data_IF_269135973920
#
_entry.id   IF_269135973920
#
_cell.length_a   1.000
_cell.length_b   1.000
_cell.length_c   1.000
_cell.angle_alpha   90.00
_cell.angle_beta   90.00
_cell.angle_gamma   90.00
#
_symmetry.space_group_name_H-M   'P 1'
#
loop_
_entity.id
_entity.type
_entity.pdbx_description
1 polymer ?
#
# COMPACT_ATOMS: atom_id res chain seq x y z
N UNK A 1 58.45 -52.06 -3.21
CA UNK A 1 56.92 -50.60 -3.32
C UNK A 1 55.93 -50.74 -2.40
N UNK A 2 55.64 -49.26 -1.73
CA UNK A 2 55.34 -48.82 -0.63
C UNK A 2 54.22 -47.98 -0.98
N UNK A 3 52.67 -48.17 -1.26
CA UNK A 3 51.48 -47.27 -1.82
C UNK A 3 50.91 -46.78 -0.39
N UNK A 4 51.77 -45.67 -0.01
CA UNK A 4 51.10 -45.03 0.93
C UNK A 4 49.26 -44.59 0.54
N UNK A 5 48.41 -45.36 1.51
CA UNK A 5 47.40 -44.70 1.49
C UNK A 5 47.08 -43.24 2.45
N UNK A 6 46.92 -41.70 1.90
CA UNK A 6 46.54 -40.97 2.53
C UNK A 6 45.43 -40.91 3.74
N UNK A 7 44.77 -40.92 4.33
CA UNK A 7 43.52 -41.06 5.14
C UNK A 7 42.51 -39.55 4.81
N UNK A 8 41.40 -40.26 4.40
CA UNK A 8 39.83 -39.54 3.79
C UNK A 8 39.36 -38.30 4.90
N UNK A 9 39.61 -38.08 6.09
CA UNK A 9 39.66 -37.54 7.40
C UNK A 9 39.35 -35.93 7.47
N UNK A 10 39.57 -35.84 6.54
CA UNK A 10 39.99 -33.63 6.06
C UNK A 10 38.27 -33.20 5.83
N UNK A 11 37.90 -34.13 4.64
CA UNK A 11 36.61 -33.51 3.76
C UNK A 11 35.25 -33.49 4.99
N UNK A 12 35.20 -34.31 6.05
CA UNK A 12 34.37 -34.56 6.94
C UNK A 12 34.33 -33.47 8.01
N UNK A 13 35.09 -32.85 8.10
CA UNK A 13 35.38 -31.54 9.24
C UNK A 13 35.03 -30.19 8.59
N UNK A 14 35.07 -30.08 7.26
CA UNK A 14 35.02 -28.93 6.99
C UNK A 14 33.61 -28.59 6.55
N UNK A 15 33.10 -30.33 6.29
CA UNK A 15 31.59 -29.66 6.32
C UNK A 15 30.65 -29.76 7.08
N UNK A 16 31.22 -30.81 8.58
CA UNK A 16 30.51 -30.19 9.64
C UNK A 16 30.75 -28.73 10.35
N UNK A 17 31.89 -27.45 10.26
CA UNK A 17 32.19 -26.63 10.58
C UNK A 17 30.84 -25.84 9.55
N UNK A 18 31.04 -26.09 8.42
CA UNK A 18 30.09 -25.10 7.37
C UNK A 18 28.67 -25.48 7.70
N UNK A 19 28.26 -26.66 7.97
CA UNK A 19 26.93 -27.07 8.62
C UNK A 19 26.35 -26.46 9.76
N UNK A 20 27.38 -26.35 11.06
CA UNK A 20 27.02 -25.51 11.88
C UNK A 20 27.24 -24.22 11.61
N UNK A 21 28.27 -23.38 11.36
CA UNK A 21 28.11 -21.71 10.47
C UNK A 21 26.63 -21.68 10.07
N UNK A 22 26.09 -22.27 9.24
CA UNK A 22 24.89 -22.11 8.27
C UNK A 22 23.99 -22.25 9.26
N UNK A 23 23.47 -23.35 10.51
CA UNK A 23 22.75 -23.00 11.46
C UNK A 23 22.53 -21.95 11.97
N UNK A 24 23.84 -21.86 13.00
CA UNK A 24 23.91 -20.13 13.36
C UNK A 24 23.61 -19.16 12.77
N UNK A 25 23.73 -18.89 11.43
CA UNK A 25 23.60 -18.02 10.76
C UNK A 25 21.61 -17.98 10.51
N UNK A 26 21.28 -19.11 10.62
CA UNK A 26 20.05 -19.00 10.28
C UNK A 26 18.88 -19.16 11.24
N UNK A 27 19.89 -19.37 12.55
CA UNK A 27 18.93 -19.14 13.98
C UNK A 27 19.21 -17.78 14.12
N UNK A 28 20.43 -17.12 13.53
CA UNK A 28 20.54 -15.64 14.27
C UNK A 28 19.37 -14.76 13.63
N UNK A 29 19.42 -15.18 11.82
CA UNK A 29 18.65 -14.54 10.83
C UNK A 29 16.96 -14.72 11.45
N UNK A 30 16.63 -15.79 11.93
CA UNK A 30 15.39 -15.85 12.61
C UNK A 30 14.55 -15.53 13.52
N UNK A 31 16.06 -15.26 14.44
CA UNK A 31 15.52 -14.45 15.87
C UNK A 31 15.57 -12.92 15.60
N UNK A 32 16.34 -12.44 14.37
CA UNK A 32 16.14 -11.37 14.32
C UNK A 32 14.95 -11.01 13.63
N UNK A 33 14.56 -11.12 12.69
CA UNK A 33 13.17 -11.20 12.01
C UNK A 33 11.89 -11.61 13.01
N UNK A 34 11.82 -12.25 14.29
CA UNK A 34 11.19 -12.59 14.94
C UNK A 34 10.92 -11.54 15.95
N UNK A 35 12.36 -10.67 16.43
CA UNK A 35 12.00 -9.46 17.09
C UNK A 35 11.57 -8.88 16.23
N UNK A 36 12.08 -8.62 15.17
CA UNK A 36 11.73 -7.13 14.31
C UNK A 36 10.33 -7.07 14.05
N UNK A 37 9.77 -8.80 13.54
CA UNK A 37 8.43 -8.91 13.54
C UNK A 37 7.37 -8.48 14.91
N UNK A 38 7.56 -8.73 16.24
CA UNK A 38 7.29 -8.21 17.66
C UNK A 38 7.24 -7.00 17.42
N UNK A 39 8.73 -6.28 17.14
CA UNK A 39 8.53 -4.57 17.39
C UNK A 39 7.41 -3.97 16.66
N UNK A 40 7.65 -4.59 14.86
CA UNK A 40 6.15 -3.81 14.53
C UNK A 40 4.84 -4.08 14.57
N UNK A 41 4.58 -5.42 15.18
CA UNK A 41 3.16 -5.48 15.69
C UNK A 41 2.93 -4.74 16.81
N UNK A 42 4.00 -4.59 18.17
CA UNK A 42 3.87 -4.40 19.18
C UNK A 42 2.86 -2.57 18.95
N UNK A 43 2.77 -1.56 17.94
CA UNK A 43 2.15 -0.48 18.47
C UNK A 43 0.57 -0.92 17.82
N UNK A 44 0.38 -1.96 16.97
CA UNK A 44 -1.05 -2.48 16.66
C UNK A 44 -1.82 -3.36 17.36
N UNK A 45 -1.10 -4.07 18.42
CA UNK A 45 -1.21 -5.11 19.85
C UNK A 45 -1.83 -3.71 20.69
N UNK A 46 -0.66 -2.75 21.20
CA UNK A 46 -1.46 -1.85 21.48
C UNK A 46 -2.64 -1.14 21.24
N UNK A 47 -2.76 -0.76 19.94
CA UNK A 47 -3.97 0.13 19.69
C UNK A 47 -5.34 -1.05 19.56
N UNK A 48 -5.26 -2.45 19.46
CA UNK A 48 -6.49 -3.28 19.98
C UNK A 48 -6.38 -3.68 21.81
N UNK A 49 -6.00 -3.60 22.56
CA UNK A 49 -5.71 -3.36 23.47
C UNK A 49 -6.56 -2.01 24.01
N UNK A 50 -6.08 -0.86 23.52
CA UNK A 50 -6.47 0.29 24.22
C UNK A 50 -7.83 0.69 23.74
N UNK A 51 -8.47 0.44 22.18
CA UNK A 51 -9.44 0.68 22.00
C UNK A 51 -11.37 -0.37 22.98
N UNK A 52 -10.38 -1.69 23.68
CA UNK A 52 -11.41 -1.96 24.33
C UNK A 52 -11.16 -1.32 26.07
N UNK A 53 -10.67 -0.16 26.16
CA UNK A 53 -10.68 0.47 27.37
C UNK A 53 -11.10 1.46 27.46
N UNK A 54 -11.92 1.95 28.54
CA UNK A 54 -12.23 3.44 29.25
C UNK A 54 -11.38 4.60 28.83
N UNK A 55 -12.05 5.78 28.59
CA UNK A 55 -10.76 6.90 28.68
C UNK A 55 -10.38 6.98 29.93
N UNK A 56 -10.61 6.71 31.18
CA UNK A 56 -9.95 6.38 32.41
C UNK A 56 -8.62 5.55 32.84
N UNK A 57 -9.45 4.41 32.16
CA UNK A 57 -8.27 3.15 32.21
C UNK A 57 -7.21 3.09 31.16
N UNK A 58 -7.30 4.14 30.22
CA UNK A 58 -6.15 4.65 29.16
C UNK A 58 -5.28 4.97 30.05
N UNK A 59 -5.31 5.60 30.87
CA UNK A 59 -3.96 6.35 32.02
C UNK A 59 -3.97 5.76 32.94
N UNK A 60 -4.26 4.70 33.70
CA UNK A 60 -4.57 4.33 34.65
C UNK A 60 -3.99 2.43 34.71
N UNK A 61 -3.76 1.98 33.33
CA UNK A 61 -3.94 0.51 33.38
C UNK A 61 -2.69 0.12 32.66
N UNK A 62 -2.11 -1.04 32.55
CA UNK A 62 -0.70 -1.43 31.62
C UNK A 62 -1.64 -1.41 30.36
N UNK A 63 -0.91 -0.63 29.60
CA UNK A 63 -0.82 -0.21 28.00
C UNK A 63 -1.00 -1.67 27.64
N UNK A 64 -0.31 -3.14 27.48
CA UNK A 64 -0.19 -4.09 27.14
C UNK A 64 -1.12 -4.98 26.77
N UNK A 65 -2.04 -4.65 28.03
CA UNK A 65 -3.11 -5.57 28.73
C UNK A 65 -4.63 -5.63 28.61
N UNK A 66 -5.64 -6.14 28.49
CA UNK A 66 -6.85 -5.80 28.94
C UNK A 66 -7.06 -4.77 30.32
N UNK A 67 -7.87 -3.96 30.77
CA UNK A 67 -8.24 -3.45 31.92
C UNK A 67 -9.75 -3.78 32.25
N UNK A 68 -9.67 -3.61 34.44
CA UNK A 68 -11.20 -4.37 34.84
C UNK A 68 -12.37 -4.34 33.60
N UNK A 69 -13.01 -3.21 33.23
CA UNK A 69 -13.83 -2.69 32.22
C UNK A 69 -13.57 -2.83 30.70
N UNK A 70 -13.88 -3.85 30.27
CA UNK A 70 -13.95 -4.26 28.45
C UNK A 70 -14.92 -3.29 27.69
N UNK A 71 -14.44 -2.16 27.40
CA UNK A 71 -15.09 -1.29 26.28
C UNK A 71 -15.61 -1.21 25.21
N UNK A 72 -14.85 -1.85 24.29
CA UNK A 72 -14.83 -1.54 22.82
C UNK A 72 -16.21 -1.74 22.10
N UNK A 73 -17.12 -2.57 22.51
CA UNK A 73 -18.77 -2.10 21.98
C UNK A 73 -19.12 -0.59 22.31
N UNK A 74 -19.02 0.14 23.64
CA UNK A 74 -19.83 1.21 23.99
C UNK A 74 -19.12 2.07 22.97
N UNK A 75 -17.36 1.88 22.97
CA UNK A 75 -16.12 2.83 22.21
C UNK A 75 -16.97 2.84 21.01
N UNK A 76 -17.14 1.56 20.15
CA UNK A 76 -17.65 1.52 18.49
C UNK A 76 -18.80 1.91 18.43
N UNK A 77 -19.88 2.22 19.48
CA UNK A 77 -21.40 3.31 19.21
C UNK A 77 -20.51 4.23 19.13
N UNK A 78 -20.50 5.18 20.05
CA UNK A 78 -19.89 6.11 20.45
C UNK A 78 -19.05 6.63 18.92
N UNK A 79 -18.53 6.40 18.36
CA UNK A 79 -17.37 5.81 17.10
C UNK A 79 -18.71 6.45 15.92
N UNK A 80 -19.52 5.71 15.89
CA UNK A 80 -20.40 5.89 15.03
C UNK A 80 -21.83 6.65 15.03
N UNK A 81 -22.09 7.04 16.22
CA UNK A 81 -22.95 7.63 16.60
C UNK A 81 -22.94 9.30 16.92
N UNK A 82 -21.54 9.68 17.05
CA UNK A 82 -20.94 11.13 17.20
C UNK A 82 -20.60 11.84 16.08
N UNK A 83 -21.05 12.99 16.22
CA UNK A 83 -21.25 13.97 15.60
C UNK A 83 -22.21 13.95 14.24
N UNK A 84 -23.31 13.47 14.58
CA UNK A 84 -24.05 13.12 13.50
C UNK A 84 -24.14 11.84 12.68
N UNK A 85 -22.99 10.64 13.11
CA UNK A 85 -22.41 9.52 11.99
C UNK A 85 -21.42 10.24 11.22
N UNK A 86 -20.70 10.86 11.50
CA UNK A 86 -19.22 11.95 10.46
C UNK A 86 -18.65 10.38 10.26
N UNK A 87 -18.36 9.73 11.32
CA UNK A 87 -17.48 8.33 11.17
C UNK A 87 -17.50 7.73 9.87
N UNK A 88 -19.15 7.49 10.08
CA UNK A 88 -19.46 6.51 8.86
C UNK A 88 -19.35 6.93 7.56
N UNK A 89 -19.99 8.09 7.54
CA UNK A 89 -19.66 9.05 6.02
C UNK A 89 -18.18 9.00 5.85
N UNK A 90 -16.94 9.05 6.64
CA UNK A 90 -15.80 9.64 6.23
C UNK A 90 -15.52 7.95 5.95
N UNK A 91 -15.54 6.82 6.21
CA UNK A 91 -15.36 5.84 5.98
C UNK A 91 -15.84 5.28 4.70
N UNK A 92 -17.03 5.59 3.77
CA UNK A 92 -17.58 5.73 2.67
C UNK A 92 -16.52 6.22 1.71
N UNK A 93 -16.32 7.67 2.22
CA UNK A 93 -15.39 8.74 1.43
C UNK A 93 -14.24 8.15 1.27
N UNK A 94 -13.78 7.09 1.98
CA UNK A 94 -12.04 6.88 2.10
C UNK A 94 -12.41 5.58 1.39
N UNK A 95 -13.16 4.51 1.41
CA UNK A 95 -13.34 3.87 0.30
C UNK A 95 -13.80 3.81 -1.07
N UNK A 96 -14.52 5.35 -0.87
CA UNK A 96 -14.62 5.65 -2.50
C UNK A 96 -13.59 6.62 -3.34
N UNK A 97 -12.59 6.41 -2.22
CA UNK A 97 -11.23 8.02 -2.67
C UNK A 97 -10.09 7.12 -3.23
N UNK A 98 -10.41 6.39 -1.97
CA UNK A 98 -9.17 5.18 -2.30
C UNK A 98 -9.07 4.24 -3.08
N UNK A 99 -10.58 3.40 -3.61
CA UNK A 99 -11.47 2.59 -4.47
C UNK A 99 -10.87 3.30 -5.87
N UNK A 100 -11.65 4.11 -6.03
CA UNK A 100 -11.71 4.99 -7.09
C UNK A 100 -10.22 5.19 -7.68
N UNK A 101 -9.58 5.58 -7.05
CA UNK A 101 -8.30 6.61 -7.71
C UNK A 101 -7.24 4.76 -7.80
N UNK A 102 -7.20 3.85 -6.83
CA UNK A 102 -6.59 2.87 -7.30
C UNK A 102 -7.04 2.12 -8.49
N UNK A 103 -8.28 2.07 -8.77
CA UNK A 103 -9.01 1.53 -10.16
C UNK A 103 -8.46 1.84 -11.39
N UNK A 104 -9.16 3.47 -11.59
CA UNK A 104 -8.69 4.47 -12.45
C UNK A 104 -7.24 4.40 -12.48
N UNK A 105 -6.67 4.64 -11.16
CA UNK A 105 -4.93 5.34 -11.47
C UNK A 105 -3.84 4.02 -12.35
N UNK A 106 -4.23 2.77 -11.23
CA UNK A 106 -3.92 1.79 -11.86
C UNK A 106 -4.08 1.33 -13.45
N UNK A 107 -5.17 1.14 -13.98
CA UNK A 107 -5.71 0.77 -14.93
C UNK A 107 -4.94 1.93 -15.94
N UNK A 108 -4.91 2.82 -15.93
CA UNK A 108 -3.93 3.91 -16.82
C UNK A 108 -2.62 3.83 -16.61
N UNK A 109 -2.13 3.52 -15.69
CA UNK A 109 -0.68 2.94 -15.59
C UNK A 109 -0.27 1.68 -16.04
N UNK A 110 -1.33 1.18 -16.02
CA UNK A 110 -1.01 -0.53 -16.85
C UNK A 110 -1.18 0.07 -18.20
N UNK A 111 -1.95 0.94 -18.76
CA UNK A 111 -2.28 1.30 -20.40
C UNK A 111 -0.87 1.76 -20.65
N UNK A 112 -0.23 2.68 -20.00
CA UNK A 112 0.79 3.92 -20.80
C UNK A 112 2.11 2.65 -20.46
N UNK A 113 1.64 2.19 -19.20
CA UNK A 113 3.44 1.11 -18.93
C UNK A 113 3.60 0.23 -20.18
N UNK A 114 2.40 -0.53 -20.55
CA UNK A 114 2.61 -1.61 -21.80
C UNK A 114 2.48 -1.01 -23.01
N UNK A 115 2.30 0.63 -23.00
CA UNK A 115 2.25 1.21 -24.53
C UNK A 115 4.23 1.86 -24.88
N UNK A 116 4.64 1.91 -23.17
CA UNK A 116 5.76 2.06 -23.12
C UNK A 116 6.90 1.32 -23.21
N UNK A 117 6.44 -0.06 -23.19
CA UNK A 117 7.16 -1.04 -23.06
C UNK A 117 7.43 -1.72 -24.87
N UNK A 118 5.98 -2.07 -24.68
CA UNK A 118 5.82 -2.63 -26.64
C UNK A 118 5.98 -2.01 -27.87
N UNK A 119 5.92 -0.57 -27.88
CA UNK A 119 5.53 -0.17 -28.81
C UNK A 119 6.44 1.08 -28.98
N UNK A 120 7.07 0.87 -30.28
CA UNK A 120 8.23 2.18 -30.78
C UNK A 120 7.64 3.09 -31.68
N UNK A 121 8.09 3.96 -30.57
CA UNK A 121 7.38 5.31 -31.26
C UNK A 121 8.70 6.55 -30.91
N UNK A 122 8.75 7.74 -31.40
CA UNK A 122 9.18 8.81 -31.48
C UNK A 122 8.75 9.41 -30.11
N UNK A 123 10.24 9.90 -28.89
CA UNK A 123 10.15 10.17 -28.01
C UNK A 123 9.45 9.32 -26.73
N UNK A 124 9.68 8.33 -26.75
CA UNK A 124 9.33 7.22 -25.95
C UNK A 124 10.03 7.07 -25.06
N UNK A 125 11.76 7.40 -24.94
CA UNK A 125 11.78 7.03 -23.80
C UNK A 125 12.38 8.63 -22.94
N UNK A 126 12.24 9.60 -24.00
CA UNK A 126 11.81 10.85 -23.38
C UNK A 126 10.31 11.59 -22.66
N UNK A 127 9.54 10.64 -22.46
CA UNK A 127 8.49 10.84 -21.53
C UNK A 127 8.76 9.93 -20.68
N UNK A 128 9.25 8.64 -21.19
CA UNK A 128 9.73 8.01 -19.45
C UNK A 128 10.33 8.48 -18.86
N UNK A 129 11.94 9.14 -19.20
CA UNK A 129 12.33 10.18 -18.44
C UNK A 129 11.97 11.14 -17.82
N UNK A 130 10.44 11.77 -18.26
CA UNK A 130 9.80 12.81 -17.70
C UNK A 130 8.95 12.40 -16.66
N UNK A 131 8.69 11.01 -16.87
CA UNK A 131 7.75 10.38 -15.96
C UNK A 131 8.80 9.96 -14.97
N UNK A 132 9.87 9.48 -15.04
CA UNK A 132 10.63 9.04 -13.85
C UNK A 132 11.13 10.45 -13.12
N UNK A 133 11.42 11.66 -13.81
CA UNK A 133 12.16 12.65 -13.28
C UNK A 133 10.57 13.33 -12.29
N UNK A 134 9.40 13.03 -12.63
CA UNK A 134 8.29 13.90 -11.68
C UNK A 134 8.02 12.64 -10.51
N UNK A 135 8.71 11.46 -10.67
CA UNK A 135 8.94 10.44 -9.04
C UNK A 135 9.77 11.56 -8.03
N UNK A 136 10.56 12.17 -8.86
CA UNK A 136 12.19 12.50 -7.66
C UNK A 136 11.41 14.01 -7.43
N UNK A 137 9.91 14.62 -7.53
CA UNK A 137 9.40 15.66 -6.63
C UNK A 137 8.35 15.73 -5.31
N UNK A 138 8.65 15.64 -4.09
CA UNK A 138 7.98 15.32 -2.98
C UNK A 138 6.48 16.07 -3.30
N UNK A 139 5.44 15.03 -3.40
CA UNK A 139 4.32 15.47 -3.42
C UNK A 139 3.67 16.76 -2.52
N UNK A 140 3.84 16.52 -1.41
CA UNK A 140 3.99 17.84 -0.32
C UNK A 140 4.40 18.84 -1.11
N UNK A 141 5.31 19.76 -2.14
CA UNK A 141 5.65 20.31 -2.25
C UNK A 141 4.77 20.94 -3.47
N UNK A 142 4.08 20.00 -3.90
CA UNK A 142 2.97 20.70 -5.01
C UNK A 142 1.71 20.67 -4.61
N UNK A 143 1.44 20.54 -3.28
CA UNK A 143 0.05 20.84 -2.69
C UNK A 143 -0.53 21.85 -3.01
N UNK A 144 0.07 22.84 -2.75
CA UNK A 144 0.06 24.28 -2.76
C UNK A 144 -0.20 24.95 -4.39
N UNK A 145 0.91 24.78 -4.97
CA UNK A 145 0.25 25.10 -6.70
C UNK A 145 -0.95 24.06 -7.27
N UNK A 146 -1.21 22.90 -6.62
CA UNK A 146 -2.30 21.83 -6.92
C UNK A 146 -3.82 23.02 -6.39
N UNK A 147 -3.37 23.26 -5.60
CA UNK A 147 -4.70 23.94 -4.56
C UNK A 147 -4.83 25.35 -5.14
N UNK A 148 -4.34 25.67 -6.35
CA UNK A 148 -4.50 27.00 -6.72
C UNK A 148 -4.78 26.65 -8.36
N UNK A 149 -4.64 25.74 -9.22
CA UNK A 149 -4.89 24.99 -9.81
C UNK A 149 -6.42 24.29 -9.88
N UNK A 150 -7.01 23.83 -8.85
CA UNK A 150 -7.95 23.20 -7.93
C UNK A 150 -9.25 24.19 -7.94
N UNK A 151 -8.80 25.28 -7.24
CA UNK A 151 -9.24 26.99 -6.97
C UNK A 151 -10.26 27.45 -8.15
N UNK A 152 -9.26 27.51 -9.13
CA UNK A 152 -9.54 28.06 -10.54
C UNK A 152 -10.12 27.00 -11.46
N UNK A 153 -10.40 25.67 -11.24
CA UNK A 153 -11.49 24.79 -11.35
C UNK A 153 -12.33 24.71 -10.98
N UNK A 154 -13.19 24.98 -9.94
CA UNK A 154 -13.84 25.32 -8.88
C UNK A 154 -14.24 23.75 -8.34
N UNK A 155 -12.72 22.71 -8.05
CA UNK A 155 -13.20 21.89 -7.64
C UNK A 155 -12.64 21.62 -6.25
N UNK A 156 -11.97 22.75 -5.82
CA UNK A 156 -12.03 22.64 -4.19
C UNK A 156 -13.33 22.68 -3.58
N UNK A 157 -13.13 21.82 -2.31
CA UNK A 157 -14.00 21.34 -1.55
C UNK A 157 -15.22 20.19 -2.19
N UNK A 158 -15.04 19.44 -3.21
CA UNK A 158 -15.21 18.33 -4.04
C UNK A 158 -14.55 16.74 -3.95
N UNK A 159 -15.39 16.12 -4.11
CA UNK A 159 -14.63 14.73 -4.51
C UNK A 159 -13.56 14.60 -5.45
N UNK A 160 -13.87 15.43 -6.41
CA UNK A 160 -12.91 15.64 -7.47
C UNK A 160 -11.85 16.20 -7.10
N UNK A 161 -11.64 17.12 -6.32
CA UNK A 161 -10.36 17.77 -5.84
C UNK A 161 -9.28 16.96 -5.13
N UNK A 162 -9.95 16.00 -4.91
CA UNK A 162 -9.12 14.86 -3.87
C UNK A 162 -8.53 13.55 -5.09
N UNK A 163 -9.87 13.50 -5.76
CA UNK A 163 -9.71 12.38 -6.92
C UNK A 163 -8.41 12.02 -7.92
N UNK A 164 -9.14 13.52 -9.25
CA UNK A 164 -8.53 14.10 -9.86
C UNK A 164 -6.67 14.08 -9.92
N UNK A 165 -6.62 14.50 -9.18
CA UNK A 165 -4.95 14.86 -8.78
C UNK A 165 -4.05 13.35 -8.63
N UNK A 166 -4.93 12.28 -7.78
CA UNK A 166 -4.31 11.43 -7.45
C UNK A 166 -4.31 10.51 -8.80
N UNK A 167 -4.91 10.24 -9.81
CA UNK A 167 -4.82 9.78 -11.15
C UNK A 167 -3.52 9.47 -11.31
N UNK A 168 -2.84 10.47 -11.80
CA UNK A 168 -1.93 10.40 -12.15
C UNK A 168 -0.53 9.52 -11.40
N UNK A 169 0.04 8.41 -12.05
CA UNK A 169 0.68 7.73 -10.74
C UNK A 169 1.85 7.11 -11.80
N UNK A 170 2.89 8.27 -11.74
CA UNK A 170 3.91 7.75 -12.42
C UNK A 170 4.94 6.59 -11.88
N UNK A 171 4.97 6.36 -10.96
CA UNK A 171 5.63 5.04 -9.88
C UNK A 171 4.77 3.55 -10.56
N UNK A 172 3.29 3.77 -10.78
CA UNK A 172 2.66 2.81 -11.32
C UNK A 172 2.91 2.69 -12.87
N UNK A 173 2.76 3.72 -13.67
CA UNK A 173 3.80 3.33 -14.70
C UNK A 173 4.72 2.79 -14.77
N UNK A 174 5.88 3.40 -14.44
CA UNK A 174 6.98 2.69 -14.28
C UNK A 174 7.20 1.11 -13.84
N UNK A 175 6.63 0.92 -12.69
CA UNK A 175 6.24 -0.54 -12.36
C UNK A 175 5.96 -1.07 -13.39
N UNK A 176 4.62 -0.34 -14.14
CA UNK A 176 3.37 -1.41 -15.36
C UNK A 176 4.49 -1.63 -16.64
N UNK A 177 5.19 -0.38 -16.60
CA UNK A 177 6.44 -0.57 -18.08
C UNK A 177 7.26 -1.84 -17.54
N UNK A 178 7.95 -2.32 -16.50
CA UNK A 178 9.05 -2.88 -16.24
C UNK A 178 8.40 -4.09 -16.12
N UNK A 179 7.44 -4.09 -15.64
CA UNK A 179 6.13 -5.41 -15.54
C UNK A 179 6.18 -6.20 -17.03
N UNK A 180 5.60 -5.53 -17.91
CA UNK A 180 5.57 -5.27 -19.41
C UNK A 180 6.43 -6.14 -20.25
N UNK A 181 7.61 -5.60 -20.47
CA UNK A 181 8.96 -5.83 -20.73
C UNK A 181 9.25 -6.97 -20.37
N UNK A 182 8.71 -7.78 -19.13
CA UNK A 182 9.51 -8.97 -18.14
C UNK A 182 8.07 -9.86 -18.72
N UNK A 183 6.79 -9.80 -18.71
CA UNK A 183 5.82 -10.75 -18.11
C UNK A 183 5.20 -11.00 -19.46
N UNK A 184 5.23 -10.22 -20.83
CA UNK A 184 4.60 -10.22 -21.72
C UNK A 184 5.55 -10.64 -23.28
N UNK A 185 6.13 -11.70 -23.52
CA UNK A 185 6.81 -11.94 -25.13
C UNK A 185 6.66 -11.52 -25.93
N UNK A 186 6.96 -10.98 -26.68
CA UNK A 186 6.93 -10.24 -28.16
C UNK A 186 6.67 -11.19 -28.96
N UNK A 187 7.19 -12.78 -28.99
CA UNK A 187 6.35 -13.56 -29.99
C UNK A 187 5.10 -14.11 -30.33
N UNK A 188 4.53 -13.87 -28.31
CA UNK A 188 2.95 -13.78 -28.42
C UNK A 188 2.45 -13.06 -28.91
N UNK A 189 2.93 -11.86 -29.04
CA UNK A 189 2.18 -10.79 -29.34
C UNK A 189 1.94 -10.16 -31.07
N UNK A 190 3.31 -11.18 -31.49
CA UNK A 190 3.42 -11.34 -33.39
C UNK A 190 2.73 -12.66 -33.54
N UNK A 191 2.75 -13.71 -32.87
CA UNK A 191 1.65 -14.75 -33.64
C UNK A 191 0.35 -14.13 -33.55
N UNK A 192 -0.13 -13.31 -32.59
CA UNK A 192 -1.78 -12.98 -32.47
C UNK A 192 -1.81 -12.37 -33.55
N UNK A 193 -0.81 -11.12 -34.20
CA UNK A 193 -0.82 -10.56 -35.59
C UNK A 193 -0.97 -11.33 -36.53
N UNK A 194 -0.22 -12.33 -36.56
CA UNK A 194 -0.36 -13.29 -37.57
C UNK A 194 -1.58 -13.87 -37.57
N UNK A 195 -2.44 -14.57 -36.35
CA UNK A 195 -3.46 -14.94 -36.72
C UNK A 195 -4.82 -13.85 -36.73
N UNK A 196 -4.47 -12.82 -37.04
CA UNK A 196 -5.15 -12.02 -37.59
C UNK A 196 -5.59 -10.71 -35.94
N UNK A 197 -5.63 -11.15 -35.00
CA UNK A 197 -5.76 -10.17 -34.22
C UNK A 197 -5.25 -8.44 -34.15
N UNK A 198 -6.28 -7.16 -33.93
CA UNK A 198 -5.96 -5.59 -33.51
C UNK A 198 -4.86 -6.16 -32.07
N UNK A 199 -4.34 -4.75 -32.48
CA UNK A 199 -3.79 -4.72 -31.12
C UNK A 199 -4.73 -4.44 -29.94
N UNK A 200 -5.58 -4.11 -29.48
CA UNK A 200 -6.55 -3.66 -28.73
C UNK A 200 -7.21 -5.25 -28.09
N UNK A 201 -7.62 -5.91 -29.06
CA UNK A 201 -7.35 -7.54 -29.08
C UNK A 201 -6.44 -8.35 -28.22
N UNK A 202 -5.46 -8.02 -28.95
CA UNK A 202 -4.29 -8.45 -28.39
C UNK A 202 -4.16 -8.29 -27.28
N UNK A 203 -4.15 -6.68 -26.76
CA UNK A 203 -3.74 -5.97 -25.10
C UNK A 203 -4.75 -7.40 -23.84
N UNK A 204 -5.78 -6.98 -24.49
CA UNK A 204 -7.07 -7.42 -23.70
C UNK A 204 -7.13 -9.13 -23.69
N UNK A 205 -6.85 -10.21 -24.64
CA UNK A 205 -6.83 -11.34 -24.50
C UNK A 205 -5.25 -11.61 -23.97
N UNK A 206 -4.31 -11.30 -24.31
CA UNK A 206 -3.07 -11.89 -23.74
C UNK A 206 -2.39 -11.37 -22.89
N UNK A 207 -1.97 -9.86 -23.29
CA UNK A 207 -1.17 -9.05 -22.62
C UNK A 207 -1.98 -8.23 -20.86
N UNK A 208 -3.36 -8.09 -20.98
CA UNK A 208 -3.89 -7.74 -19.72
C UNK A 208 -3.91 -8.72 -18.27
N UNK A 209 -3.74 -10.10 -19.48
CA UNK A 209 -4.16 -11.40 -18.60
C UNK A 209 -2.40 -11.89 -17.49
N UNK A 210 -1.55 -11.50 -18.46
CA UNK A 210 -0.14 -11.89 -17.65
C UNK A 210 0.34 -10.48 -16.71
N UNK A 211 -0.40 -9.26 -17.43
CA UNK A 211 -0.32 -8.28 -16.26
C UNK A 211 -0.93 -8.13 -15.20
N UNK A 212 -1.71 -9.16 -14.36
CA UNK A 212 -2.34 -9.77 -13.78
C UNK A 212 -2.32 -8.84 -12.48
N UNK A 213 -0.75 -9.78 -12.47
CA UNK A 213 0.05 -9.59 -10.97
C UNK A 213 0.52 -8.40 -10.59
N UNK A 214 1.24 -7.86 -11.72
CA UNK A 214 1.99 -6.67 -11.81
C UNK A 214 0.24 -5.01 -11.47
N UNK A 215 -0.50 -5.29 -11.79
CA UNK A 215 -1.91 -4.72 -11.96
C UNK A 215 -2.25 -4.66 -10.29
N UNK A 216 -2.09 -5.76 -9.25
CA UNK A 216 -2.49 -5.81 -8.28
C UNK A 216 -1.98 -5.30 -7.18
N UNK A 217 -0.49 -5.40 -7.78
CA UNK A 217 0.66 -4.99 -6.91
C UNK A 217 0.68 -3.15 -7.05
N UNK A 218 0.55 -2.40 -8.62
CA UNK A 218 0.29 -1.11 -8.59
C UNK A 218 -1.12 -0.54 -7.66
N UNK A 219 -2.26 -1.57 -7.76
CA UNK A 219 -3.22 -1.06 -7.32
C UNK A 219 -3.88 -1.37 -6.01
N UNK A 220 -2.11 -2.39 -5.35
CA UNK A 220 -2.05 -2.56 -3.95
C UNK A 220 -1.48 -1.18 -3.15
N UNK A 221 -0.64 -0.67 -4.07
CA UNK A 221 0.01 0.76 -3.32
C UNK A 221 -0.98 1.54 -3.62
N UNK A 222 -1.95 1.81 -4.75
CA UNK A 222 -2.26 3.13 -4.72
C UNK A 222 -3.66 3.22 -4.01
N UNK A 223 -3.92 2.16 -3.80
CA UNK A 223 -5.14 1.49 -2.25
C UNK A 223 -4.41 2.41 -1.25
N UNK A 224 -3.78 1.70 -0.33
CA UNK A 224 -2.83 1.93 0.47
C UNK A 224 -2.45 3.28 0.43
N UNK A 225 -1.67 4.27 -0.24
CA UNK A 225 -1.26 5.35 -0.53
C UNK A 225 -2.63 6.01 -0.57
N UNK A 226 -3.81 5.83 -1.44
CA UNK A 226 -4.81 6.91 -0.97
C UNK A 226 -5.45 6.86 0.08
N UNK A 227 -5.54 5.63 0.68
CA UNK A 227 -6.10 5.13 2.30
C UNK A 227 -5.66 6.41 3.29
N UNK A 228 -4.39 6.48 3.21
CA UNK A 228 -3.16 7.22 3.87
C UNK A 228 -3.65 8.23 3.94
N UNK A 229 -3.74 9.06 2.86
CA UNK A 229 -3.50 10.49 2.37
C UNK A 229 -4.71 11.19 3.22
N UNK A 230 -3.39 12.49 3.96
CA UNK A 230 -4.17 13.00 5.09
C UNK A 230 -3.68 14.21 4.24
N UNK A 231 -2.84 14.62 3.59
CA UNK A 231 -1.57 15.59 3.65
C UNK A 231 -2.99 16.88 2.29
N UNK A 232 -3.05 15.97 1.02
CA UNK A 232 -3.88 16.82 0.06
C UNK A 232 -5.57 17.07 0.56
N UNK A 233 -6.29 16.11 1.56
CA UNK A 233 -7.70 16.48 1.93
C UNK A 233 -7.45 17.57 2.67
N UNK A 234 -6.37 17.34 3.65
CA UNK A 234 -6.03 18.78 4.43
C UNK A 234 -6.51 19.99 3.80
N UNK A 235 -5.64 20.13 2.48
CA UNK A 235 -5.42 21.38 2.15
C UNK A 235 -6.64 21.63 1.14
N UNK A 236 -7.52 20.56 0.33
CA UNK A 236 -8.43 20.83 -0.84
C UNK A 236 -9.87 20.84 -0.04
N UNK A 237 -10.19 20.37 1.38
CA UNK A 237 -11.29 20.50 1.91
C UNK A 237 -11.49 21.14 3.14
N UNK A 238 -13.07 22.01 3.15
CA UNK A 238 -13.00 22.29 4.41
C UNK A 238 -14.55 21.86 5.02
N UNK A 239 -15.23 20.63 4.14
CA UNK A 239 -16.29 20.41 4.47
C UNK A 239 -16.50 19.26 5.32
N UNK A 240 -16.49 19.09 6.63
CA UNK A 240 -16.16 17.76 7.29
C UNK A 240 -17.15 16.61 6.43
N UNK A 241 -18.15 16.59 5.92
CA UNK A 241 -19.07 15.90 5.10
C UNK A 241 -18.26 14.72 4.15
N UNK A 242 -17.05 15.73 3.79
CA UNK A 242 -16.10 15.29 2.02
C UNK A 242 -14.87 14.43 2.67
N UNK A 243 -14.52 14.83 4.20
CA UNK A 243 -13.23 14.42 4.66
C UNK A 243 -13.07 12.61 4.54
N UNK A 244 -11.84 12.18 4.49
CA UNK A 244 -11.55 10.80 4.57
C UNK A 244 -11.36 10.73 6.40
N UNK A 245 -11.41 9.24 6.33
CA UNK A 245 -10.69 9.06 7.91
C UNK A 245 -9.92 9.74 8.35
N UNK A 246 -8.61 9.31 7.73
CA UNK A 246 -7.66 10.08 8.31
C UNK A 246 -7.65 11.66 8.16
N UNK A 247 -8.53 12.35 7.58
CA UNK A 247 -8.68 13.16 8.04
C UNK A 247 -9.57 13.76 9.18
N UNK A 248 -10.96 13.14 9.13
CA UNK A 248 -11.38 13.45 10.03
C UNK A 248 -11.02 12.94 11.55
N UNK A 249 -10.57 11.50 11.28
CA UNK A 249 -10.05 11.35 12.75
C UNK A 249 -9.39 12.69 13.74
N UNK A 250 -7.95 12.78 12.73
CA UNK A 250 -7.24 14.33 12.58
C UNK A 250 -7.82 15.44 13.53
N UNK A 251 -9.30 15.69 12.64
CA UNK A 251 -10.01 16.77 13.32
C UNK A 251 -10.60 16.35 14.88
N UNK A 252 -10.89 15.28 14.86
CA UNK A 252 -11.02 15.25 16.49
C UNK A 252 -10.03 14.77 17.16
N UNK A 253 -9.19 14.69 16.89
CA UNK A 253 -7.90 15.00 17.84
C UNK A 253 -7.43 16.47 18.04
N UNK A 254 -8.00 17.13 17.25
CA UNK A 254 -7.72 18.64 17.66
C UNK A 254 -8.88 19.25 18.51
N UNK A 255 -10.17 18.82 18.28
CA UNK A 255 -11.34 18.75 19.43
C UNK A 255 -10.36 18.79 20.61
N UNK A 256 -9.66 17.39 20.86
CA UNK A 256 -9.68 16.88 22.37
C UNK A 256 -8.10 18.39 23.07
N UNK A 257 -7.44 18.73 21.87
CA UNK A 257 -6.51 19.61 22.56
C UNK A 257 -6.83 21.16 22.65
N UNK A 258 -8.25 20.80 21.91
CA UNK A 258 -8.96 22.62 22.39
C UNK A 258 -9.72 21.86 23.69
N UNK A 259 -10.02 20.85 24.66
CA UNK A 259 -11.06 20.89 25.76
C UNK A 259 -12.28 20.76 25.49
N UNK A 260 -12.43 19.83 24.48
CA UNK A 260 -13.58 19.23 23.90
C UNK A 260 -14.07 18.06 24.58
N UNK A 261 -15.01 17.67 24.56
CA UNK A 261 -15.97 16.26 25.43
C UNK A 261 -15.40 15.13 24.03
N UNK A 262 -14.72 15.36 23.21
CA UNK A 262 -13.71 14.30 22.40
C UNK A 262 -13.00 13.57 23.66
N UNK A 263 -13.15 11.86 23.19
CA UNK A 263 -11.89 11.35 23.88
C UNK A 263 -11.44 10.59 23.37
N UNK A 264 -9.60 10.16 24.06
CA UNK A 264 -9.15 9.40 22.87
C UNK A 264 -9.37 8.01 23.01
N UNK A 265 -10.53 7.45 23.00
CA UNK A 265 -10.95 6.10 23.08
C UNK A 265 -11.00 6.23 21.67
N UNK A 266 -12.39 6.88 21.52
CA UNK A 266 -13.21 7.37 20.27
C UNK A 266 -12.28 7.48 19.04
N UNK A 267 -11.09 7.86 19.28
CA UNK A 267 -10.14 8.10 18.11
C UNK A 267 -9.09 6.80 17.74
N UNK A 268 -9.09 6.40 18.85
CA UNK A 268 -8.00 4.93 19.23
C UNK A 268 -9.14 4.13 18.42
N UNK A 269 -10.35 3.75 18.85
CA UNK A 269 -11.24 3.00 18.64
C UNK A 269 -11.51 3.26 16.49
N UNK A 270 -11.66 4.51 16.05
CA UNK A 270 -11.89 4.76 15.24
C UNK A 270 -10.54 4.27 13.90
N UNK A 271 -9.66 4.32 14.52
CA UNK A 271 -8.62 4.13 14.24
C UNK A 271 -7.89 2.65 13.66
N UNK A 272 -8.70 1.68 14.64
CA UNK A 272 -8.70 0.50 14.68
C UNK A 272 -9.38 -0.27 14.01
N UNK A 273 -10.76 0.39 13.48
CA UNK A 273 -11.72 0.19 12.72
C UNK A 273 -10.99 0.58 11.32
N UNK A 274 -10.86 1.85 10.99
CA UNK A 274 -10.32 2.32 9.81
C UNK A 274 -8.21 1.09 9.36
N UNK A 275 -8.48 0.39 10.10
CA UNK A 275 -7.34 -0.71 10.04
C UNK A 275 -7.29 -1.77 9.17
N UNK A 276 -9.03 -1.92 9.31
CA UNK A 276 -9.28 -3.80 9.23
C UNK A 276 -9.57 -3.59 7.64
N UNK A 277 -10.33 -2.46 6.75
CA UNK A 277 -10.25 -2.39 5.65
C UNK A 277 -8.84 -2.46 4.86
N UNK A 278 -7.73 -2.49 5.11
CA UNK A 278 -6.24 -2.61 4.79
C UNK A 278 -5.43 -3.38 5.10
N UNK A 279 -5.97 -4.53 6.40
CA UNK A 279 -5.53 -5.79 6.81
C UNK A 279 -5.98 -6.51 5.70
N UNK A 280 -7.92 -6.43 5.34
CA UNK A 280 -8.96 -7.47 3.91
C UNK A 280 -7.65 -7.50 3.09
N UNK A 281 -7.74 -6.09 2.24
CA UNK A 281 -7.25 -5.92 1.06
C UNK A 281 -5.74 -6.69 1.19
N UNK A 282 -4.37 -6.41 1.90
CA UNK A 282 -3.59 -6.88 2.35
C UNK A 282 -3.64 -8.87 2.15
N UNK A 283 -4.37 -9.06 3.03
CA UNK A 283 -4.77 -10.43 3.11
C UNK A 283 -5.37 -11.38 1.91
N UNK A 284 -6.17 -10.34 1.20
CA UNK A 284 -6.84 -10.45 -0.04
C UNK A 284 -5.69 -10.71 -1.47
N UNK A 285 -5.16 -9.56 -1.13
CA UNK A 285 -4.58 -10.37 -2.65
C UNK A 285 -3.25 -10.14 -2.56
N UNK A 286 -2.27 -10.50 -1.05
CA UNK A 286 -0.78 -11.26 -0.98
C UNK A 286 -0.67 -12.20 -1.56
N UNK A 287 -1.47 -13.41 -2.32
CA UNK A 287 -1.52 -14.73 -2.88
C UNK A 287 -0.87 -13.89 -4.56
N UNK A 288 -1.12 -12.57 -4.85
CA UNK A 288 -0.75 -11.93 -6.48
C UNK A 288 0.65 -11.93 -6.55
N UNK A 289 0.89 -11.53 -4.95
CA UNK A 289 2.35 -10.80 -4.86
C UNK A 289 3.54 -11.94 -4.75
N UNK A 290 3.15 -13.20 -4.42
CA UNK A 290 3.75 -14.22 -4.10
C UNK A 290 4.42 -14.84 -5.42
N UNK A 291 3.44 -14.65 -6.85
CA UNK A 291 3.73 -15.09 -8.29
C UNK A 291 4.99 -13.91 -8.47
N UNK A 292 4.75 -12.78 -8.22
CA UNK A 292 5.81 -11.70 -9.11
C UNK A 292 7.12 -11.62 -8.71
N UNK A 293 7.34 -11.89 -7.21
CA UNK A 293 8.61 -12.08 -6.71
C UNK A 293 9.36 -13.30 -7.37
N UNK A 294 8.86 -14.55 -7.88
CA UNK A 294 10.19 -15.29 -8.18
C UNK A 294 10.17 -15.48 -9.76
N UNK A 295 9.15 -14.47 -10.42
CA UNK A 295 10.25 -14.05 -11.96
C UNK A 295 11.41 -13.25 -11.85
N UNK A 296 11.88 -12.67 -10.39
CA UNK A 296 12.94 -11.80 -10.29
C UNK A 296 14.29 -12.79 -9.60
N UNK A 297 13.50 -13.87 -9.40
CA UNK A 297 14.60 -14.76 -8.56
C UNK A 297 15.40 -16.21 -9.84
N UNK A 298 15.08 -16.21 -11.31
CA UNK A 298 15.20 -17.31 -12.01
C UNK A 298 16.03 -16.60 -13.06
N UNK A 299 16.48 -15.56 -12.87
CA UNK A 299 17.49 -14.84 -13.56
C UNK A 299 19.31 -14.72 -12.66
N UNK A 300 19.01 -15.69 -12.09
CA UNK A 300 20.50 -15.55 -11.42
C UNK A 300 21.32 -17.01 -11.71
#
# INVERSE_FOLDING_TARGET
MVTGTRPLKSHRRARRGRAAGRLTTTTLATLFMIAFGVYFLLPLVWLVFSATKTNTDLSSSYGLWFAPTFALGANAHDVFTRDDSLFAQWFVNTVLYAGTVAIVSTFLAMLIGYALAKYRFRGREVIFAAILGSIMVPGTALVLPLFLLLSKAHLVNTYWGVILPQLVNPFGVYLMRVYSSQAVPDDLLAAARVDGAGELRAFWSIAARLLTPGFVTVFLFGFVGTWNNYFLPLVVLSDPKLYPLTLGLASWQTKIGLGGEMTYTVIITGALIALIPLVVAFLLLQRYWRSGLLLGSMTG
#
